data_IF_884361710550
#
_entry.id   IF_884361710550
#
_cell.length_a   1.000
_cell.length_b   1.000
_cell.length_c   1.000
_cell.angle_alpha   90.00
_cell.angle_beta   90.00
_cell.angle_gamma   90.00
#
_symmetry.space_group_name_H-M   'P 1'
#
loop_
_entity.id
_entity.type
_entity.pdbx_description
1 polymer ?
#
# COMPACT_ATOMS: atom_id res chain seq x y z
N UNK A 1 15.70 -41.23 67.15
CA UNK A 1 14.74 -40.80 67.13
C UNK A 1 14.89 -39.31 66.70
N UNK A 2 13.73 -38.27 66.10
CA UNK A 2 14.41 -37.16 65.50
C UNK A 2 14.65 -36.42 64.23
N UNK A 3 13.53 -37.15 63.50
CA UNK A 3 14.00 -35.99 62.15
C UNK A 3 13.40 -34.97 62.97
N UNK A 4 13.65 -33.99 62.31
CA UNK A 4 13.11 -32.36 61.84
C UNK A 4 14.61 -31.46 61.51
N UNK A 5 14.73 -30.68 60.75
CA UNK A 5 13.42 -30.05 59.56
C UNK A 5 14.34 -29.25 58.50
N UNK A 6 14.56 -29.34 57.74
CA UNK A 6 14.77 -28.71 56.27
C UNK A 6 14.34 -27.22 56.12
N UNK A 7 15.48 -26.80 56.95
CA UNK A 7 15.32 -24.93 56.84
C UNK A 7 15.31 -24.72 55.22
N UNK A 8 14.16 -24.99 54.66
CA UNK A 8 13.69 -23.90 53.55
C UNK A 8 13.44 -22.88 53.95
N UNK A 9 14.34 -21.62 53.75
CA UNK A 9 14.49 -20.06 54.08
C UNK A 9 14.81 -19.60 52.24
N UNK A 10 13.58 -19.77 51.53
CA UNK A 10 13.46 -19.10 50.13
C UNK A 10 13.54 -17.54 50.68
N UNK A 11 14.53 -16.73 50.65
CA UNK A 11 14.66 -15.66 50.87
C UNK A 11 15.77 -15.13 49.68
N UNK A 12 14.88 -15.12 49.08
CA UNK A 12 15.29 -14.12 47.77
C UNK A 12 14.47 -14.65 46.39
N UNK A 13 13.08 -13.94 47.14
CA UNK A 13 11.82 -14.01 45.57
C UNK A 13 11.55 -12.92 45.10
N UNK A 14 11.78 -11.75 46.23
CA UNK A 14 11.55 -10.83 45.63
C UNK A 14 12.85 -9.77 44.58
N UNK A 15 14.24 -10.22 45.04
CA UNK A 15 15.07 -9.44 44.01
C UNK A 15 14.78 -9.93 42.57
N UNK A 16 14.69 -11.19 42.68
CA UNK A 16 15.21 -11.70 41.47
C UNK A 16 13.64 -11.70 40.77
N UNK A 17 12.56 -11.50 41.12
CA UNK A 17 11.50 -11.05 40.04
C UNK A 17 11.79 -9.88 39.42
N UNK A 18 12.40 -8.49 40.72
CA UNK A 18 12.92 -7.17 39.99
C UNK A 18 13.66 -7.14 38.72
N UNK A 19 14.75 -8.34 39.01
CA UNK A 19 15.81 -8.06 37.80
C UNK A 19 15.54 -9.00 36.80
N UNK A 20 14.61 -10.26 36.56
CA UNK A 20 13.54 -10.52 35.95
C UNK A 20 12.89 -9.52 34.57
N UNK A 21 11.88 -8.60 35.82
CA UNK A 21 11.26 -7.59 35.26
C UNK A 21 11.99 -6.88 34.90
N UNK A 22 12.98 -6.36 34.90
CA UNK A 22 13.75 -5.17 34.54
C UNK A 22 14.68 -5.89 33.01
N UNK A 23 15.55 -7.18 32.89
CA UNK A 23 15.27 -8.21 31.89
C UNK A 23 14.61 -7.87 30.82
N UNK A 24 13.37 -8.14 31.04
CA UNK A 24 12.02 -7.88 30.15
C UNK A 24 11.94 -6.67 29.75
N UNK A 25 12.05 -5.74 29.94
CA UNK A 25 11.91 -4.00 30.11
C UNK A 25 12.57 -4.15 28.94
N UNK A 26 14.52 -4.21 29.23
CA UNK A 26 15.17 -4.05 28.18
C UNK A 26 15.13 -4.90 27.06
N UNK A 27 14.33 -6.11 27.16
CA UNK A 27 14.35 -6.95 25.54
C UNK A 27 13.49 -5.98 24.99
N UNK A 28 12.13 -5.49 25.86
CA UNK A 28 11.16 -4.88 24.99
C UNK A 28 11.19 -3.58 24.55
N UNK A 29 12.40 -2.81 25.24
CA UNK A 29 13.24 -2.01 24.63
C UNK A 29 13.60 -2.11 23.05
N UNK A 30 14.63 -2.87 22.93
CA UNK A 30 15.20 -3.39 22.29
C UNK A 30 14.69 -4.06 21.39
N UNK A 31 13.64 -4.63 21.36
CA UNK A 31 12.61 -5.73 20.15
C UNK A 31 11.83 -4.01 19.64
N UNK A 32 11.45 -3.53 20.19
CA UNK A 32 11.08 -2.05 19.53
C UNK A 32 11.62 -1.25 19.20
N UNK A 33 13.09 -0.97 19.34
CA UNK A 33 14.05 -0.58 18.57
C UNK A 33 14.24 -0.89 17.11
N UNK A 34 14.40 -2.21 17.44
CA UNK A 34 14.51 -3.10 16.53
C UNK A 34 13.77 -2.75 15.25
N UNK A 35 12.59 -3.02 15.69
CA UNK A 35 10.88 -2.74 14.50
C UNK A 35 10.87 -1.49 14.00
N UNK A 36 11.50 -0.79 14.91
CA UNK A 36 11.24 1.09 14.12
C UNK A 36 12.16 0.95 13.48
N UNK A 37 13.64 0.22 13.63
CA UNK A 37 14.51 0.37 12.32
C UNK A 37 14.23 -0.65 11.24
N UNK A 38 13.95 -1.18 11.49
CA UNK A 38 13.41 -2.32 10.25
C UNK A 38 11.96 -1.90 9.35
N UNK A 39 11.19 -1.56 9.79
CA UNK A 39 9.94 -0.54 9.37
C UNK A 39 10.31 0.29 8.75
N UNK A 40 11.27 1.54 8.92
CA UNK A 40 11.42 2.27 7.85
C UNK A 40 12.68 1.46 6.76
N UNK A 41 12.44 0.29 6.47
CA UNK A 41 12.68 0.03 5.19
C UNK A 41 11.87 -0.49 3.86
N UNK A 42 11.28 1.01 3.79
CA UNK A 42 9.49 0.55 3.23
C UNK A 42 10.19 1.68 1.69
N UNK A 43 10.76 0.93 0.79
CA UNK A 43 11.61 1.86 -0.56
C UNK A 43 10.67 1.58 -1.30
N UNK A 44 9.67 1.14 -1.49
CA UNK A 44 8.59 1.01 -2.49
C UNK A 44 8.11 2.17 -2.96
N UNK A 45 8.10 3.32 -2.13
CA UNK A 45 7.21 4.48 -2.47
C UNK A 45 8.11 5.54 -2.87
N UNK A 46 9.44 5.60 -3.12
CA UNK A 46 10.31 6.36 -3.47
C UNK A 46 11.08 5.92 -4.97
N UNK A 47 11.00 4.87 -5.32
CA UNK A 47 10.95 4.11 -6.66
C UNK A 47 9.79 4.87 -7.47
N UNK A 48 8.70 4.90 -6.79
CA UNK A 48 7.67 4.90 -7.67
C UNK A 48 7.43 6.13 -7.68
N UNK A 49 7.45 7.10 -6.84
CA UNK A 49 7.93 8.73 -7.27
C UNK A 49 8.89 9.30 -8.04
N UNK A 50 9.83 8.43 -8.10
CA UNK A 50 11.01 8.60 -8.78
C UNK A 50 10.76 8.59 -9.99
N UNK A 51 10.13 7.28 -10.39
CA UNK A 51 9.95 6.55 -11.85
C UNK A 51 8.64 7.59 -12.65
N UNK A 52 7.53 7.87 -11.27
CA UNK A 52 6.65 9.20 -11.96
C UNK A 52 7.62 10.36 -11.90
N UNK A 53 7.92 11.31 -11.22
CA UNK A 53 8.92 12.37 -11.68
C UNK A 53 9.66 12.11 -13.43
N UNK A 54 9.97 10.70 -13.29
CA UNK A 54 11.21 11.35 -14.50
C UNK A 54 10.26 10.58 -15.61
N UNK A 55 9.49 10.14 -15.73
CA UNK A 55 8.05 10.01 -17.19
C UNK A 55 7.20 11.24 -17.14
N UNK A 56 7.27 12.05 -16.24
CA UNK A 56 5.91 12.91 -16.56
C UNK A 56 6.93 14.17 -16.46
N UNK A 57 8.35 14.11 -16.63
CA UNK A 57 9.53 15.28 -16.61
C UNK A 57 9.39 15.55 -18.67
N UNK A 58 8.40 16.80 -18.77
CA UNK A 58 8.88 17.60 -20.16
C UNK A 58 7.43 16.62 -21.04
N UNK A 59 6.45 16.09 -20.27
CA UNK A 59 5.66 14.98 -20.55
C UNK A 59 4.39 16.41 -21.17
N UNK A 60 4.08 16.40 -22.18
CA UNK A 60 2.24 17.37 -22.76
C UNK A 60 1.28 16.67 -23.28
N UNK A 61 0.28 16.79 -22.18
CA UNK A 61 -0.65 16.30 -22.04
C UNK A 61 -1.84 16.42 -23.71
N UNK A 62 -1.07 17.73 -23.74
CA UNK A 62 -2.36 18.17 -25.22
C UNK A 62 -1.52 17.64 -26.52
N UNK A 63 -0.12 16.98 -26.64
CA UNK A 63 0.04 16.30 -27.71
C UNK A 63 -0.45 15.41 -28.04
N UNK A 64 -0.85 14.81 -29.05
CA UNK A 64 -1.28 13.54 -29.46
C UNK A 64 -0.11 12.58 -29.49
N UNK A 65 0.35 11.23 -28.48
CA UNK A 65 1.31 10.50 -28.54
C UNK A 65 1.51 9.74 -29.95
N UNK A 66 2.22 9.65 -30.20
CA UNK A 66 2.31 9.21 -32.17
C UNK A 66 4.09 9.53 -31.86
N UNK A 67 5.05 8.49 -32.35
CA UNK A 67 6.61 8.33 -32.70
C UNK A 67 6.45 9.14 -34.37
N UNK A 68 5.40 8.63 -34.70
CA UNK A 68 5.47 9.51 -36.40
C UNK A 68 4.58 10.38 -36.75
N UNK A 69 4.29 11.09 -37.67
CA UNK A 69 2.73 12.07 -37.54
C UNK A 69 1.61 11.10 -38.36
N UNK A 70 2.15 10.52 -38.81
CA UNK A 70 1.65 9.51 -40.06
C UNK A 70 0.96 8.13 -39.23
N UNK A 71 1.72 7.58 -37.57
CA UNK A 71 0.85 6.90 -37.14
C UNK A 71 -0.65 7.07 -36.77
N UNK A 72 -1.52 6.16 -36.93
CA UNK A 72 -2.75 6.46 -35.37
C UNK A 72 -2.74 6.10 -34.19
N UNK A 73 -3.25 6.56 -33.42
CA UNK A 73 -3.62 5.80 -31.98
C UNK A 73 -4.84 5.26 -31.66
N UNK A 74 -4.79 3.96 -31.47
CA UNK A 74 -5.68 2.59 -31.50
C UNK A 74 -6.16 2.97 -29.94
N UNK A 75 -7.32 3.56 -29.79
CA UNK A 75 -8.30 3.38 -28.76
C UNK A 75 -9.20 2.61 -28.51
N UNK A 76 -9.15 1.34 -27.97
CA UNK A 76 -9.80 0.39 -27.16
C UNK A 76 -11.29 0.87 -26.10
N UNK A 77 -12.44 1.13 -26.88
CA UNK A 77 -13.58 1.68 -25.89
C UNK A 77 -14.69 0.08 -25.60
N UNK A 78 -14.69 0.49 -24.32
CA UNK A 78 -15.23 -0.67 -23.71
C UNK A 78 -16.67 -0.18 -22.43
N UNK A 79 -17.90 -0.43 -23.34
CA UNK A 79 -18.75 -0.30 -22.26
C UNK A 79 -19.59 -1.32 -21.35
N UNK A 80 -19.60 -0.74 -19.99
CA UNK A 80 -20.01 -1.17 -19.17
C UNK A 80 -21.53 -0.76 -18.51
N UNK A 81 -22.28 -1.81 -18.81
CA UNK A 81 -23.77 -1.25 -18.50
C UNK A 81 -24.46 -1.24 -17.09
N UNK A 82 -24.47 -0.50 -16.39
CA UNK A 82 -25.08 -0.44 -15.37
C UNK A 82 -26.57 -0.34 -14.57
N UNK A 83 -27.04 0.55 -15.22
CA UNK A 83 -28.40 0.49 -14.80
C UNK A 83 -29.58 1.25 -15.95
N UNK A 84 -31.06 0.97 -16.62
CA UNK A 84 -31.80 1.55 -17.13
C UNK A 84 -32.27 2.64 -16.49
N UNK A 85 -32.56 4.50 -16.28
CA UNK A 85 -32.79 4.48 -15.03
C UNK A 85 -34.42 5.39 -15.82
N UNK A 86 -34.24 5.46 -17.05
CA UNK A 86 -35.58 6.20 -17.76
C UNK A 86 -35.88 6.15 -19.01
N UNK A 87 -36.71 5.47 -19.88
CA UNK A 87 -37.32 5.75 -20.93
C UNK A 87 -38.44 6.53 -21.17
N UNK A 88 -38.29 7.75 -22.24
CA UNK A 88 -39.60 8.38 -22.81
C UNK A 88 -39.57 7.92 -23.84
N UNK A 89 -40.47 7.26 -24.38
CA UNK A 89 -40.91 6.75 -25.67
C UNK A 89 -41.68 7.64 -26.47
N UNK A 90 -42.08 8.84 -26.39
CA UNK A 90 -42.65 10.17 -26.73
C UNK A 90 -41.76 10.70 -27.40
N UNK A 91 -40.76 10.88 -26.29
CA UNK A 91 -39.73 11.96 -26.49
C UNK A 91 -38.46 10.92 -27.44
N UNK A 92 -38.39 9.45 -27.63
CA UNK A 92 -36.97 8.78 -28.03
C UNK A 92 -35.83 9.11 -27.07
N UNK A 93 -36.46 9.57 -26.00
CA UNK A 93 -34.80 9.54 -24.77
C UNK A 93 -34.90 8.22 -23.74
N UNK A 94 -33.70 7.84 -23.51
CA UNK A 94 -33.08 7.06 -23.01
C UNK A 94 -31.94 7.42 -21.98
N UNK A 95 -32.03 7.78 -20.88
CA UNK A 95 -31.52 7.53 -19.67
C UNK A 95 -30.54 6.38 -18.99
N UNK A 96 -29.24 6.10 -18.74
CA UNK A 96 -28.57 5.08 -18.56
C UNK A 96 -27.41 5.45 -17.69
N UNK A 97 -27.32 4.77 -16.72
CA UNK A 97 -25.89 4.63 -15.88
C UNK A 97 -25.34 3.52 -16.46
N UNK A 98 -23.59 4.41 -17.38
CA UNK A 98 -23.05 3.28 -18.06
C UNK A 98 -21.45 4.25 -17.50
N UNK A 99 -20.75 2.56 -17.26
CA UNK A 99 -18.92 3.14 -16.99
C UNK A 99 -18.58 2.86 -18.12
N UNK A 100 -17.75 3.94 -18.83
CA UNK A 100 -16.92 4.37 -20.04
C UNK A 100 -15.22 3.45 -19.46
N UNK A 101 -14.78 2.57 -20.53
CA UNK A 101 -13.41 2.06 -20.64
C UNK A 101 -13.01 2.29 -21.64
N UNK A 102 -12.12 3.73 -21.63
CA UNK A 102 -10.77 3.61 -22.58
C UNK A 102 -9.38 3.23 -22.20
N UNK A 103 -8.64 2.23 -23.43
CA UNK A 103 -7.81 2.01 -23.43
C UNK A 103 -6.94 2.62 -24.16
N UNK A 104 -5.45 3.46 -24.35
CA UNK A 104 -4.68 3.24 -25.37
C UNK A 104 -3.27 3.22 -24.62
N UNK A 105 -2.23 3.16 -25.87
CA UNK A 105 -0.78 3.13 -25.57
C UNK A 105 -0.29 4.27 -25.85
N UNK A 106 0.73 4.66 -24.85
CA UNK A 106 1.31 5.46 -25.24
C UNK A 106 2.66 5.42 -25.58
N UNK A 107 3.69 6.00 -26.11
CA UNK A 107 5.07 6.10 -26.02
C UNK A 107 5.89 6.84 -25.44
N UNK A 108 5.42 7.62 -24.83
CA UNK A 108 6.18 8.26 -23.88
C UNK A 108 6.22 7.95 -22.61
N UNK A 109 4.87 7.40 -21.97
CA UNK A 109 5.12 6.59 -20.66
C UNK A 109 5.62 5.33 -20.40
N UNK A 110 6.83 5.12 -21.21
CA UNK A 110 7.33 4.38 -20.79
C UNK A 110 8.28 3.92 -20.06
N UNK A 111 9.11 2.72 -19.50
CA UNK A 111 10.64 3.43 -18.81
C UNK A 111 11.22 2.14 -18.85
#
# INVERSE_FOLDING_TARGET
MGRSLSLNRKLCSPLKLHLSEMGKQVALLVSIVFIYFFCKQVTCSEDEERLVRDLFRGYNKLIRPVQNMTQKVDVRFGLAFVQLINVNEKNQIMKSNVWLRLVWSDYQLQW
#
